data_IF_549434592122
#
_entry.id   IF_549434592122
#
_cell.length_a   1.000
_cell.length_b   1.000
_cell.length_c   1.000
_cell.angle_alpha   90.00
_cell.angle_beta   90.00
_cell.angle_gamma   90.00
#
_symmetry.space_group_name_H-M   'P 1'
#
loop_
_entity.id
_entity.type
_entity.pdbx_description
1 polymer ?
#
# COMPACT_ATOMS: atom_id res chain seq x y z
N UNK A 1 -1.50 9.71 -26.44
CA UNK A 1 -2.22 9.77 -25.25
C UNK A 1 -1.84 10.05 -23.51
N UNK A 2 -2.57 11.16 -23.31
CA UNK A 2 -2.07 11.79 -22.41
C UNK A 2 -1.92 10.95 -20.68
N UNK A 3 -0.95 11.35 -19.81
CA UNK A 3 -1.35 10.77 -18.65
C UNK A 3 -2.27 10.97 -18.08
N UNK A 4 -2.59 10.15 -17.50
CA UNK A 4 -4.19 10.47 -16.71
C UNK A 4 -3.14 11.03 -15.25
N UNK A 5 -3.37 12.19 -15.07
CA UNK A 5 -3.08 13.36 -13.66
C UNK A 5 -4.22 12.40 -12.34
N UNK A 6 -3.52 12.01 -11.31
CA UNK A 6 -4.39 11.72 -10.52
C UNK A 6 -4.83 12.89 -9.92
N UNK A 7 -5.80 13.57 -8.57
CA UNK A 7 -5.62 14.40 -7.37
C UNK A 7 -4.82 14.11 -6.81
N UNK A 8 -4.22 15.50 -6.04
CA UNK A 8 -3.08 15.15 -5.00
C UNK A 8 -2.68 14.12 -3.86
N UNK A 9 -4.24 13.99 -3.79
CA UNK A 9 -4.37 12.98 -2.20
C UNK A 9 -4.02 11.29 -3.11
N UNK A 10 -4.36 11.21 -4.13
CA UNK A 10 -4.41 9.54 -5.10
C UNK A 10 -3.06 9.93 -5.83
N UNK A 11 -2.45 10.89 -5.88
CA UNK A 11 -0.99 10.84 -6.36
C UNK A 11 -0.07 10.52 -5.12
N UNK A 12 -0.44 11.06 -3.95
CA UNK A 12 0.43 10.42 -2.66
C UNK A 12 0.07 8.93 -2.47
N UNK A 13 -1.13 8.72 -2.44
CA UNK A 13 -1.31 6.98 -2.49
C UNK A 13 -0.38 6.49 -3.35
N UNK A 14 -0.87 6.58 -4.68
CA UNK A 14 0.07 5.93 -6.10
C UNK A 14 1.33 6.03 -5.56
N UNK A 15 2.26 7.13 -5.27
CA UNK A 15 3.81 7.19 -4.60
C UNK A 15 4.14 6.17 -3.80
N UNK A 16 3.24 6.14 -2.47
CA UNK A 16 3.74 5.35 -1.46
C UNK A 16 3.40 3.95 -1.84
N UNK A 17 2.84 3.45 -2.80
CA UNK A 17 2.58 1.84 -3.58
C UNK A 17 3.51 1.80 -4.12
N UNK A 18 4.29 2.48 -4.95
CA UNK A 18 5.75 2.57 -6.00
C UNK A 18 6.58 2.41 -4.65
N UNK A 19 6.84 3.04 -3.54
CA UNK A 19 7.66 3.29 -2.69
C UNK A 19 7.73 1.51 -1.90
N UNK A 20 6.60 1.22 -1.42
CA UNK A 20 6.30 -0.18 -1.10
C UNK A 20 6.99 -1.31 -1.93
N UNK A 21 6.31 -1.37 -3.54
CA UNK A 21 6.68 -1.70 -4.11
C UNK A 21 8.72 -1.90 -4.28
N UNK A 22 8.78 -0.93 -4.52
CA UNK A 22 10.75 -0.59 -4.94
C UNK A 22 11.19 -1.37 -3.55
N UNK A 23 10.99 -0.94 -2.48
CA UNK A 23 11.37 -1.00 -1.12
C UNK A 23 11.61 -2.68 -1.19
N UNK A 24 10.42 -3.65 -2.06
CA UNK A 24 10.38 -5.02 -1.73
C UNK A 24 11.20 -5.75 -2.79
N UNK A 25 11.16 -4.68 -4.11
CA UNK A 25 12.36 -5.25 -4.92
C UNK A 25 14.24 -4.85 -4.31
N UNK A 26 14.06 -3.71 -3.64
CA UNK A 26 15.78 -3.43 -3.62
C UNK A 26 16.01 -4.80 -2.27
N UNK A 27 15.20 -5.55 -1.65
CA UNK A 27 15.21 -6.19 -0.56
C UNK A 27 15.77 -7.57 -1.49
N UNK A 28 14.49 -8.10 -2.30
CA UNK A 28 14.95 -9.15 -3.11
C UNK A 28 15.91 -8.88 -3.80
N UNK A 29 16.25 -8.53 -4.78
CA UNK A 29 17.00 -8.39 -6.19
C UNK A 29 18.50 -7.94 -5.91
N UNK A 30 18.82 -7.61 -4.60
CA UNK A 30 20.38 -6.45 -4.45
C UNK A 30 21.07 -7.36 -4.60
N UNK A 31 21.15 -8.89 -4.40
CA UNK A 31 22.41 -9.71 -4.77
C UNK A 31 22.26 -10.02 -6.99
N UNK A 32 21.33 -10.44 -7.40
CA UNK A 32 21.44 -10.82 -8.38
C UNK A 32 21.73 -9.07 -9.71
N UNK A 33 21.59 -7.81 -9.04
CA UNK A 33 22.41 -6.60 -9.38
C UNK A 33 23.52 -7.21 -9.66
N UNK A 34 24.16 -7.02 -8.16
CA UNK A 34 25.64 -7.49 -7.84
C UNK A 34 26.35 -8.38 -8.58
N UNK A 35 25.49 -9.84 -8.73
CA UNK A 35 26.25 -10.92 -9.51
C UNK A 35 25.97 -10.57 -11.00
N UNK A 36 25.57 -9.53 -11.53
CA UNK A 36 25.35 -9.13 -13.15
C UNK A 36 26.69 -8.43 -13.32
N UNK A 37 26.40 -7.71 -12.45
CA UNK A 37 27.84 -6.50 -12.51
C UNK A 37 29.17 -7.69 -12.46
N UNK A 38 29.46 -8.67 -11.53
CA UNK A 38 30.32 -9.15 -11.57
C UNK A 38 30.94 -10.17 -12.53
N UNK A 39 29.37 -10.96 -12.96
CA UNK A 39 29.21 -11.52 -14.34
C UNK A 39 30.17 -11.14 -15.69
N UNK A 40 30.48 -9.67 -15.72
CA UNK A 40 31.25 -9.19 -16.92
C UNK A 40 32.58 -9.20 -16.24
N UNK A 41 33.45 -9.79 -15.25
CA UNK A 41 34.34 -10.09 -15.02
C UNK A 41 35.16 -10.95 -15.79
N UNK A 42 34.48 -11.92 -16.21
CA UNK A 42 34.89 -12.93 -16.99
C UNK A 42 35.11 -12.87 -18.83
N UNK A 43 34.21 -11.27 -18.93
CA UNK A 43 34.33 -10.54 -20.30
C UNK A 43 35.58 -9.88 -20.37
N UNK A 44 36.06 -9.58 -18.82
CA UNK A 44 37.30 -8.39 -18.52
C UNK A 44 37.93 -9.23 -19.02
N UNK A 45 38.38 -10.52 -18.06
CA UNK A 45 39.41 -11.42 -18.57
C UNK A 45 38.90 -11.51 -19.86
N UNK A 46 38.39 -12.41 -20.94
CA UNK A 46 38.45 -12.63 -21.97
C UNK A 46 39.18 -11.56 -23.04
N UNK A 47 38.88 -10.10 -22.87
CA UNK A 47 39.36 -8.93 -23.72
C UNK A 47 40.50 -8.74 -23.21
N UNK A 48 40.87 -8.01 -22.01
CA UNK A 48 42.24 -7.94 -21.59
C UNK A 48 42.79 -8.64 -20.59
N UNK A 49 43.41 -9.81 -20.62
CA UNK A 49 44.44 -10.57 -19.57
C UNK A 49 45.16 -10.19 -18.88
N UNK A 50 45.76 -8.85 -19.31
CA UNK A 50 46.64 -7.99 -18.50
C UNK A 50 46.28 -7.35 -17.32
N UNK A 51 45.08 -6.81 -17.77
CA UNK A 51 44.21 -5.78 -16.70
C UNK A 51 43.26 -5.51 -16.38
N UNK A 52 42.71 -6.62 -16.50
CA UNK A 52 41.39 -7.41 -16.44
C UNK A 52 41.57 -7.63 -14.31
N UNK A 53 42.64 -7.89 -13.28
CA UNK A 53 42.28 -7.91 -12.40
C UNK A 53 42.28 -6.53 -11.64
N UNK A 54 42.42 -5.12 -12.30
CA UNK A 54 42.27 -3.91 -11.66
C UNK A 54 40.51 -3.64 -12.01
N UNK A 55 40.54 -4.14 -12.95
CA UNK A 55 38.48 -3.74 -13.58
C UNK A 55 37.86 -4.54 -12.73
N UNK A 56 38.25 -6.09 -12.42
CA UNK A 56 37.39 -7.17 -10.81
C UNK A 56 37.23 -6.40 -10.23
N UNK A 57 38.33 -5.90 -9.37
CA UNK A 57 38.68 -5.12 -8.11
C UNK A 57 38.05 -3.79 -7.83
N UNK A 58 37.39 -3.18 -9.59
CA UNK A 58 36.27 -1.89 -9.23
C UNK A 58 35.46 -2.52 -9.08
N UNK A 59 35.03 -3.70 -9.87
CA UNK A 59 33.79 -4.43 -9.93
C UNK A 59 32.89 -4.90 -8.80
N UNK A 60 34.12 -5.45 -7.75
CA UNK A 60 34.24 -6.05 -6.55
C UNK A 60 33.68 -4.79 -5.53
N UNK A 61 34.07 -3.69 -5.69
CA UNK A 61 33.65 -2.40 -4.94
C UNK A 61 32.46 -1.83 -5.24
N UNK A 62 31.93 -1.71 -6.15
CA UNK A 62 30.75 -1.69 -6.69
C UNK A 62 29.69 -2.64 -6.05
N UNK A 63 30.10 -3.92 -6.30
CA UNK A 63 29.25 -4.92 -5.80
C UNK A 63 29.12 -5.14 -4.58
N UNK A 64 30.29 -4.33 -3.58
CA UNK A 64 30.04 -4.38 -2.35
C UNK A 64 29.18 -3.53 -1.61
N UNK A 65 28.92 -1.64 -2.30
CA UNK A 65 28.39 -0.98 -2.03
C UNK A 65 26.89 -1.65 -2.58
N UNK A 66 26.57 -2.37 -3.67
CA UNK A 66 25.86 -2.82 -3.98
C UNK A 66 24.75 -4.05 -2.88
N UNK A 67 25.64 -4.66 -2.50
CA UNK A 67 25.16 -5.56 -1.48
C UNK A 67 24.54 -5.32 0.07
N UNK A 68 25.80 -3.87 0.29
CA UNK A 68 25.63 -3.25 1.35
C UNK A 68 24.13 -2.25 1.57
N UNK A 69 23.85 -2.16 0.63
CA UNK A 69 22.39 -1.23 0.65
C UNK A 69 21.10 -1.82 0.51
N UNK A 70 21.95 -3.37 0.16
CA UNK A 70 20.37 -4.34 0.09
C UNK A 70 20.18 -4.85 1.58
N UNK A 71 21.23 -5.25 1.92
CA UNK A 71 21.44 -5.51 3.18
C UNK A 71 20.81 -4.40 4.36
N UNK A 72 21.26 -3.34 3.76
CA UNK A 72 20.62 -2.24 5.24
C UNK A 72 19.07 -2.21 4.90
N UNK A 73 18.59 -2.16 3.57
CA UNK A 73 16.91 -2.24 3.14
C UNK A 73 16.14 -3.64 3.97
N UNK A 74 16.86 -4.90 3.95
CA UNK A 74 16.47 -5.99 4.25
C UNK A 74 16.35 -5.96 5.72
N UNK A 75 17.54 -5.73 6.24
CA UNK A 75 17.11 -5.34 7.49
C UNK A 75 16.40 -4.23 8.54
N UNK A 76 16.39 -3.01 7.53
CA UNK A 76 15.52 -1.78 8.40
C UNK A 76 14.36 -1.85 8.04
N UNK A 77 13.88 -2.74 6.88
CA UNK A 77 12.62 -2.02 6.38
C UNK A 77 12.12 -1.23 5.55
N UNK A 78 12.87 -0.17 6.04
CA UNK A 78 12.46 1.49 5.88
C UNK A 78 12.31 2.20 4.26
N UNK A 79 10.80 1.73 4.14
CA UNK A 79 10.31 2.54 2.72
C UNK A 79 10.76 3.57 2.62
N UNK A 80 11.29 4.71 3.01
CA UNK A 80 11.23 5.87 3.01
C UNK A 80 12.51 6.24 2.52
N UNK A 81 13.68 4.99 2.37
CA UNK A 81 14.92 5.37 1.92
C UNK A 81 14.80 4.50 0.65
N UNK A 82 14.13 3.69 0.35
CA UNK A 82 14.00 2.96 -0.86
C UNK A 82 14.48 3.72 -2.51
N UNK A 83 14.06 5.05 -2.49
CA UNK A 83 14.45 5.90 -3.54
C UNK A 83 16.17 5.96 -3.32
N UNK A 84 16.22 6.43 -1.99
CA UNK A 84 17.92 6.79 -1.92
C UNK A 84 18.63 5.58 -2.22
N UNK A 85 18.22 4.61 -1.75
CA UNK A 85 18.82 3.07 -2.04
C UNK A 85 19.01 2.63 -3.25
N UNK A 86 18.05 3.03 -4.02
CA UNK A 86 17.89 2.64 -5.49
C UNK A 86 18.83 3.38 -6.14
N UNK A 87 18.85 5.08 -5.90
CA UNK A 87 19.76 5.74 -6.60
C UNK A 87 21.54 5.37 -6.19
N UNK A 88 21.66 5.16 -5.27
CA UNK A 88 23.19 5.08 -5.03
C UNK A 88 23.70 3.70 -5.54
N UNK A 89 22.49 2.39 -5.56
CA UNK A 89 23.09 1.20 -6.50
C UNK A 89 22.88 1.82 -8.08
N UNK A 90 22.09 2.31 -8.11
CA UNK A 90 22.95 2.33 -9.71
C UNK A 90 23.52 3.14 -10.02
N UNK A 91 23.91 4.26 -9.45
CA UNK A 91 25.01 5.11 -9.18
C UNK A 91 26.59 4.08 -8.92
N UNK A 92 26.38 3.36 -7.90
CA UNK A 92 27.25 2.57 -7.94
C UNK A 92 27.80 1.37 -9.00
N UNK A 93 26.76 0.77 -9.58
CA UNK A 93 26.67 0.05 -10.54
C UNK A 93 27.23 0.35 -12.11
N UNK A 94 27.20 1.79 -12.59
CA UNK A 94 27.17 2.76 -13.11
C UNK A 94 28.56 2.98 -13.63
N UNK A 95 29.01 3.68 -11.99
CA UNK A 95 30.55 3.87 -11.62
C UNK A 95 31.53 2.66 -11.28
N UNK A 96 30.93 1.75 -11.32
CA UNK A 96 31.67 0.46 -11.33
C UNK A 96 32.13 -0.40 -12.65
N UNK A 97 31.20 -0.34 -13.22
CA UNK A 97 30.92 -0.90 -14.68
C UNK A 97 32.03 0.23 -15.47
N UNK A 98 31.79 1.85 -16.05
CA UNK A 98 32.86 2.65 -16.35
C UNK A 98 34.21 2.93 -15.96
N UNK A 99 34.26 2.50 -14.97
CA UNK A 99 35.93 2.85 -14.29
C UNK A 99 36.60 1.56 -14.81
N UNK A 100 35.74 0.01 -14.95
CA UNK A 100 36.61 -1.34 -15.02
C UNK A 100 36.88 -0.84 -16.54
N UNK A 101 35.81 -0.38 -17.60
CA UNK A 101 36.10 -0.58 -19.21
C UNK A 101 37.22 0.32 -19.04
N UNK A 102 37.64 1.73 -18.39
CA UNK A 102 38.39 2.61 -18.37
C UNK A 102 39.88 2.09 -18.33
N UNK A 103 40.23 0.95 -17.91
CA UNK A 103 41.36 0.07 -16.95
C UNK A 103 41.29 -1.08 -18.16
N UNK A 104 40.88 -1.07 -19.25
CA UNK A 104 41.38 -2.30 -20.20
C UNK A 104 41.30 -1.33 -21.55
N UNK A 105 42.31 -2.30 -22.43
CA UNK A 105 42.84 -1.83 -23.29
C UNK A 105 41.24 -2.11 -24.19
N UNK A 106 40.90 -0.94 -24.89
CA UNK A 106 39.56 -1.45 -25.89
C UNK A 106 38.32 -1.41 -25.27
N UNK A 107 38.49 -1.06 -23.76
CA UNK A 107 36.95 -1.59 -22.94
C UNK A 107 35.87 -0.79 -23.07
N UNK A 108 36.15 0.38 -23.42
CA UNK A 108 34.35 1.58 -24.18
C UNK A 108 34.57 0.44 -25.04
N UNK A 109 35.12 0.03 -25.77
CA UNK A 109 34.75 -0.15 -27.21
C UNK A 109 34.00 -1.84 -27.31
N UNK A 110 34.24 -2.51 -26.23
CA UNK A 110 34.06 -4.02 -27.03
C UNK A 110 33.18 -3.78 -25.44
N UNK A 111 33.13 -3.37 -24.31
CA UNK A 111 32.30 -3.70 -23.26
C UNK A 111 31.03 -2.91 -22.97
N UNK A 112 30.89 -1.75 -23.64
CA UNK A 112 29.78 -0.43 -24.02
C UNK A 112 28.39 -1.32 -23.86
N UNK A 113 28.38 -2.56 -23.88
CA UNK A 113 26.94 -3.44 -23.67
C UNK A 113 26.57 -3.17 -21.88
N UNK A 114 27.80 -3.63 -21.49
CA UNK A 114 27.61 -3.47 -20.04
C UNK A 114 27.14 -2.42 -18.98
N UNK A 115 27.33 -1.49 -19.79
CA UNK A 115 26.97 0.54 -19.26
C UNK A 115 25.73 0.61 -19.80
N UNK A 116 25.11 -0.06 -20.96
CA UNK A 116 23.61 0.13 -21.74
C UNK A 116 22.61 -0.96 -20.95
N UNK A 117 23.31 -1.89 -20.26
CA UNK A 117 22.22 -2.91 -19.68
C UNK A 117 21.92 -1.99 -18.32
N UNK A 118 22.87 -1.44 -17.68
CA UNK A 118 22.90 -0.77 -16.24
C UNK A 118 21.80 0.20 -16.30
N UNK A 119 22.39 1.41 -17.78
CA UNK A 119 21.26 2.57 -18.00
C UNK A 119 19.76 2.01 -18.21
N UNK A 120 19.65 0.87 -18.87
CA UNK A 120 18.10 0.74 -19.22
C UNK A 120 17.49 -0.15 -17.72
N UNK A 121 18.08 -0.21 -16.43
CA UNK A 121 17.51 -0.76 -15.64
C UNK A 121 17.11 0.76 -14.60
N UNK A 122 17.37 1.85 -14.82
CA UNK A 122 17.02 3.36 -14.34
C UNK A 122 15.34 3.10 -14.55
N UNK A 123 14.58 3.18 -15.79
CA UNK A 123 13.00 2.92 -15.52
C UNK A 123 11.90 1.91 -14.33
N UNK A 124 12.93 0.97 -14.20
CA UNK A 124 12.53 -0.12 -13.29
C UNK A 124 12.67 0.64 -11.23
N UNK A 125 13.62 1.20 -11.09
CA UNK A 125 13.86 1.97 -10.05
C UNK A 125 13.63 3.46 -9.55
N UNK A 126 13.45 4.20 -10.94
CA UNK A 126 12.64 5.40 -10.41
C UNK A 126 11.49 5.60 -9.84
N UNK A 127 10.88 6.09 -8.54
CA UNK A 127 9.65 6.73 -8.39
C UNK A 127 8.69 7.40 -8.94
N UNK A 128 9.44 8.57 -9.41
CA UNK A 128 9.46 9.83 -10.19
C UNK A 128 9.88 10.28 -11.62
N UNK A 129 9.53 11.19 -11.87
CA UNK A 129 10.36 11.82 -13.28
C UNK A 129 11.49 12.77 -12.86
N UNK A 130 11.91 12.72 -11.70
CA UNK A 130 12.99 13.85 -10.58
C UNK A 130 14.33 12.60 -10.72
N UNK A 131 13.69 11.59 -10.07
CA UNK A 131 14.53 10.32 -10.27
C UNK A 131 14.89 9.95 -11.26
N UNK A 132 14.31 9.59 -12.64
CA UNK A 132 14.85 9.37 -13.37
C UNK A 132 15.77 9.88 -14.19
N UNK A 133 15.23 11.59 -14.00
CA UNK A 133 16.36 12.89 -14.59
C UNK A 133 17.82 12.39 -13.59
N UNK A 134 17.40 12.50 -12.59
CA UNK A 134 18.95 12.50 -11.96
C UNK A 134 19.44 11.04 -12.54
N UNK A 135 19.05 9.90 -12.32
CA UNK A 135 19.43 8.43 -12.80
C UNK A 135 20.21 8.51 -14.18
N UNK A 136 19.31 9.37 -15.17
CA UNK A 136 20.30 9.07 -16.48
C UNK A 136 21.09 10.22 -16.50
N UNK A 137 20.56 11.19 -16.14
CA UNK A 137 21.79 12.92 -16.68
C UNK A 137 23.02 12.57 -15.59
N UNK A 138 22.88 12.26 -14.62
CA UNK A 138 24.52 12.65 -13.59
C UNK A 138 25.91 11.40 -14.07
N UNK A 139 24.83 10.06 -14.57
CA UNK A 139 25.92 9.36 -15.02
C UNK A 139 26.54 9.72 -16.60
N UNK A 140 25.66 10.23 -16.98
CA UNK A 140 26.35 10.75 -18.40
C UNK A 140 27.71 11.47 -18.12
N UNK A 141 26.95 12.95 -17.08
CA UNK A 141 28.72 13.68 -17.00
C UNK A 141 29.54 12.97 -16.62
N UNK A 142 29.94 12.26 -15.65
CA UNK A 142 30.51 11.06 -15.15
C UNK A 142 31.21 10.24 -16.10
N UNK A 143 30.39 9.61 -16.69
CA UNK A 143 30.91 8.60 -17.87
C UNK A 143 31.87 9.44 -18.79
N UNK A 144 31.16 10.64 -19.11
CA UNK A 144 32.10 11.72 -19.90
C UNK A 144 33.42 12.05 -19.36
N UNK A 145 33.33 12.42 -18.02
CA UNK A 145 35.09 12.68 -16.97
C UNK A 145 35.21 11.41 -17.88
N UNK A 146 35.10 10.25 -17.13
CA UNK A 146 35.83 8.89 -16.86
C UNK A 146 36.44 8.74 -18.68
N UNK A 147 35.49 9.14 -19.86
CA UNK A 147 36.31 9.17 -21.17
C UNK A 147 37.21 9.92 -21.43
N UNK A 148 37.22 10.92 -21.14
CA UNK A 148 38.20 11.94 -21.05
C UNK A 148 39.59 11.74 -20.18
N UNK A 149 39.23 11.32 -19.17
CA UNK A 149 40.94 11.07 -18.43
C UNK A 149 41.18 9.40 -18.66
N UNK A 150 40.61 9.10 -19.55
CA UNK A 150 40.44 7.49 -20.02
C UNK A 150 41.73 7.95 -21.05
N UNK A 151 41.68 9.16 -21.83
CA UNK A 151 42.40 9.55 -23.40
C UNK A 151 42.40 8.82 -24.37
N UNK A 152 40.73 8.44 -24.91
CA UNK A 152 40.34 7.55 -25.52
C UNK A 152 40.51 7.98 -27.23
N UNK A 153 40.53 7.75 -28.19
CA UNK A 153 40.78 8.13 -29.30
C UNK A 153 39.23 8.42 -30.15
N UNK A 154 39.04 8.83 -30.49
CA UNK A 154 37.91 9.62 -31.53
C UNK A 154 37.19 9.04 -31.81
N UNK A 155 37.12 7.58 -31.85
CA UNK A 155 36.39 6.58 -33.01
C UNK A 155 35.77 6.12 -31.62
N UNK A 156 36.11 5.59 -30.52
CA UNK A 156 35.37 4.99 -29.68
C UNK A 156 35.06 6.17 -28.43
N UNK A 157 35.26 7.01 -29.04
CA UNK A 157 34.21 8.12 -28.13
C UNK A 157 32.83 8.33 -28.82
N UNK A 158 33.09 8.00 -30.65
CA UNK A 158 31.91 8.07 -31.10
C UNK A 158 30.93 6.94 -30.67
N UNK A 159 31.69 6.13 -30.69
CA UNK A 159 31.16 4.51 -30.86
C UNK A 159 29.81 4.42 -29.50
N UNK A 160 30.62 4.82 -28.02
CA UNK A 160 30.30 5.01 -26.90
C UNK A 160 29.17 6.12 -26.73
N UNK A 161 29.51 7.16 -27.39
CA UNK A 161 28.27 8.22 -27.52
C UNK A 161 27.22 7.92 -28.07
N UNK A 162 27.01 7.09 -29.55
CA UNK A 162 25.87 6.46 -30.22
C UNK A 162 25.03 5.63 -29.42
N UNK A 163 25.79 4.34 -28.88
CA UNK A 163 25.39 3.52 -27.80
C UNK A 163 24.44 3.83 -26.60
N UNK A 164 25.53 4.83 -25.38
CA UNK A 164 24.86 6.06 -24.90
C UNK A 164 23.48 6.42 -25.12
N UNK A 165 23.60 7.09 -26.25
CA UNK A 165 22.47 8.12 -26.45
C UNK A 165 21.30 7.31 -27.03
N UNK A 166 21.36 6.23 -27.70
CA UNK A 166 20.73 5.23 -27.76
C UNK A 166 19.99 4.48 -26.36
N UNK A 167 20.53 3.70 -25.17
CA UNK A 167 20.03 3.26 -24.03
C UNK A 167 19.43 4.59 -23.25
N UNK A 168 19.43 6.00 -23.45
CA UNK A 168 18.66 6.99 -23.29
C UNK A 168 17.60 7.00 -23.42
N UNK A 169 17.46 6.92 -24.88
CA UNK A 169 16.61 6.76 -25.73
C UNK A 169 15.26 5.95 -25.35
N UNK A 170 16.12 4.44 -24.98
CA UNK A 170 15.30 3.43 -24.69
C UNK A 170 14.98 3.39 -23.22
N UNK A 171 15.64 4.00 -22.39
CA UNK A 171 15.16 4.72 -21.28
C UNK A 171 14.28 4.84 -20.61
N UNK A 172 14.04 6.17 -21.67
CA UNK A 172 12.86 7.14 -21.36
C UNK A 172 12.07 6.51 -22.24
N UNK A 173 11.48 5.75 -23.28
CA UNK A 173 11.02 4.95 -23.91
C UNK A 173 10.17 3.64 -22.68
N UNK A 174 11.09 3.35 -22.37
CA UNK A 174 10.30 2.09 -21.22
C UNK A 174 9.94 2.94 -19.98
N UNK A 175 10.14 4.63 -19.28
CA UNK A 175 10.04 4.71 -18.43
C UNK A 175 8.31 5.07 -18.43
N UNK A 176 8.12 5.83 -19.85
CA UNK A 176 6.80 6.08 -20.10
C UNK A 176 6.10 5.10 -20.02
N UNK A 177 6.60 4.14 -20.52
CA UNK A 177 5.23 2.70 -20.66
C UNK A 177 5.38 2.18 -19.21
N UNK A 178 6.30 1.91 -18.36
CA UNK A 178 6.30 1.43 -17.11
C UNK A 178 5.72 2.77 -16.22
N UNK A 179 5.49 3.82 -16.67
CA UNK A 179 4.90 4.82 -15.57
C UNK A 179 3.16 4.60 -16.08
N UNK A 180 3.01 4.89 -17.27
CA UNK A 180 1.80 4.81 -17.68
C UNK A 180 0.95 3.12 -17.28
N UNK A 181 1.99 2.17 -17.01
CA UNK A 181 1.05 0.60 -17.02
C UNK A 181 0.76 0.68 -15.08
N UNK A 182 1.71 1.08 -14.46
CA UNK A 182 1.81 1.45 -13.18
C UNK A 182 0.67 2.20 -12.89
N UNK A 183 0.16 3.57 -13.79
CA UNK A 183 -0.80 4.21 -13.78
C UNK A 183 -2.06 3.65 -13.34
N UNK A 184 -2.18 2.44 -14.72
CA UNK A 184 -3.31 2.19 -15.01
C UNK A 184 -3.69 0.81 -14.26
N UNK A 185 -2.84 0.25 -13.63
CA UNK A 185 -2.77 -0.83 -12.57
C UNK A 185 -3.71 -0.42 -10.99
N UNK A 186 -3.17 0.76 -10.99
CA UNK A 186 -3.09 1.22 -9.53
C UNK A 186 -4.60 1.68 -10.02
N UNK A 187 -5.08 2.60 -10.76
CA UNK A 187 -6.66 3.00 -11.23
C UNK A 187 -7.66 2.05 -11.35
N UNK A 188 -7.04 1.03 -11.70
CA UNK A 188 -7.89 -0.55 -12.14
C UNK A 188 -7.90 -1.22 -10.56
N UNK A 189 -7.21 -1.12 -9.67
CA UNK A 189 -6.94 -1.78 -8.18
C UNK A 189 -7.90 -1.09 -7.33
N UNK A 190 -7.90 0.83 -7.71
CA UNK A 190 -9.15 1.51 -6.91
C UNK A 190 -10.61 1.41 -7.32
N UNK A 191 -9.86 0.82 -8.75
CA UNK A 191 -11.82 0.83 -9.03
C UNK A 191 -12.81 -0.65 -8.26
N UNK A 192 -11.69 -1.79 -8.93
CA UNK A 192 -12.32 -2.95 -8.34
C UNK A 192 -12.42 -3.00 -6.82
N UNK A 193 -11.48 -2.16 -5.56
CA UNK A 193 -11.91 -2.07 -4.23
C UNK A 193 -13.22 -1.34 -4.26
N UNK A 194 -13.47 -0.08 -4.87
CA UNK A 194 -14.71 0.62 -4.75
C UNK A 194 -15.78 -0.18 -5.54
N UNK A 195 -15.37 -1.23 -6.50
CA UNK A 195 -17.34 -1.98 -6.41
C UNK A 195 -17.67 -3.13 -6.14
N UNK A 196 -16.36 -3.56 -4.93
CA UNK A 196 -16.27 -4.85 -4.01
C UNK A 196 -17.91 -4.10 -2.84
N UNK A 197 -18.40 -4.91 -2.85
CA UNK A 197 -19.45 -5.00 -1.91
C UNK A 197 -19.07 -5.39 -0.25
N UNK A 198 -18.26 -6.41 -0.46
CA UNK A 198 -17.86 -6.88 0.88
C UNK A 198 -16.04 -6.61 1.66
N UNK A 199 -16.58 -6.75 2.63
CA UNK A 199 -15.10 -6.23 3.43
C UNK A 199 -14.25 -7.89 3.01
N UNK A 200 -12.95 -7.77 2.12
CA UNK A 200 -12.25 -8.42 1.75
C UNK A 200 -11.94 -9.60 2.99
N UNK A 201 -11.46 -9.36 4.16
CA UNK A 201 -10.97 -9.46 5.57
C UNK A 201 -12.68 -10.30 5.84
N UNK A 202 -13.59 -9.94 6.43
CA UNK A 202 -14.76 -10.49 7.51
C UNK A 202 -15.71 -10.83 6.32
N UNK A 203 -15.50 -10.73 5.60
CA UNK A 203 -16.76 -11.34 3.91
C UNK A 203 -18.03 -10.55 4.15
N UNK A 204 -18.36 -9.72 5.12
CA UNK A 204 -19.66 -9.43 5.37
C UNK A 204 -19.88 -7.69 4.45
N UNK A 205 -20.56 -7.10 4.06
CA UNK A 205 -20.98 -5.87 4.03
C UNK A 205 -20.07 -4.77 4.19
N UNK A 206 -19.45 -4.50 3.32
CA UNK A 206 -18.34 -2.96 2.98
C UNK A 206 -19.74 -1.59 3.54
N UNK A 207 -18.99 -0.67 4.23
CA UNK A 207 -19.67 0.33 4.71
C UNK A 207 -20.53 0.92 3.58
N UNK A 208 -19.95 0.76 2.12
CA UNK A 208 -20.75 1.59 1.32
C UNK A 208 -21.72 0.61 0.80
N UNK A 209 -21.93 -1.03 0.69
CA UNK A 209 -23.30 -1.66 0.69
C UNK A 209 -23.83 -1.62 2.00
N UNK A 210 -23.54 -1.02 3.29
CA UNK A 210 -24.72 -0.62 3.91
C UNK A 210 -25.26 0.78 4.18
N UNK A 211 -24.59 1.98 3.09
CA UNK A 211 -24.89 2.74 3.24
C UNK A 211 -26.44 2.84 1.91
N UNK A 212 -25.94 1.76 1.02
CA UNK A 212 -26.93 1.36 -0.18
C UNK A 212 -28.31 0.50 0.22
N UNK A 213 -27.61 -0.59 1.14
CA UNK A 213 -28.95 -0.61 1.82
C UNK A 213 -29.82 0.17 3.04
N UNK A 214 -29.12 0.79 3.86
CA UNK A 214 -29.80 1.74 4.86
C UNK A 214 -31.13 3.00 3.77
N UNK A 215 -30.42 3.14 3.07
CA UNK A 215 -30.87 4.14 2.17
C UNK A 215 -31.97 3.54 1.32
N UNK A 216 -32.07 2.39 0.89
CA UNK A 216 -33.48 1.65 0.62
C UNK A 216 -34.62 1.57 1.83
N UNK A 217 -33.79 1.31 3.00
CA UNK A 217 -34.86 0.67 4.00
C UNK A 217 -35.05 2.29 4.85
N UNK A 218 -34.36 3.55 4.27
CA UNK A 218 -34.91 4.33 5.39
C UNK A 218 -36.13 4.72 4.17
N UNK A 219 -36.24 5.05 2.68
CA UNK A 219 -37.40 4.79 1.74
C UNK A 219 -38.36 4.01 1.82
N UNK A 220 -38.53 2.91 2.24
CA UNK A 220 -39.18 2.12 3.00
C UNK A 220 -40.25 2.43 3.98
N UNK A 221 -38.97 3.27 5.00
CA UNK A 221 -39.77 3.26 6.66
C UNK A 221 -40.59 4.35 6.03
N UNK A 222 -39.89 5.34 5.65
CA UNK A 222 -40.71 6.62 5.16
C UNK A 222 -42.40 5.91 4.53
N UNK A 223 -42.20 5.66 3.80
CA UNK A 223 -43.69 5.23 2.99
C UNK A 223 -44.70 4.48 3.47
N UNK A 224 -43.96 3.45 4.41
CA UNK A 224 -44.85 2.52 5.21
C UNK A 224 -45.32 2.91 6.31
N UNK A 225 -44.42 4.11 7.15
CA UNK A 225 -44.95 4.38 8.53
C UNK A 225 -43.42 3.78 9.46
N UNK A 226 -43.27 2.67 9.23
CA UNK A 226 -42.34 1.57 9.82
C UNK A 226 -40.92 2.30 10.87
N UNK A 227 -40.63 1.90 11.54
CA UNK A 227 -39.57 1.49 12.85
C UNK A 227 -38.59 1.81 11.60
N UNK A 228 -37.54 2.50 11.77
CA UNK A 228 -35.96 1.85 11.68
C UNK A 228 -35.15 2.21 12.84
N UNK A 229 -33.98 1.11 13.24
CA UNK A 229 -33.46 1.08 14.40
C UNK A 229 -31.86 0.78 13.11
N UNK A 230 -30.79 1.82 13.95
CA UNK A 230 -29.25 1.54 13.80
C UNK A 230 -28.67 0.87 14.88
N UNK A 231 -27.39 -0.03 15.05
CA UNK A 231 -26.87 -0.21 16.07
C UNK A 231 -25.53 -0.07 15.54
N UNK A 232 -24.27 0.69 16.53
CA UNK A 232 -22.58 0.54 15.76
C UNK A 232 -22.06 -0.27 16.74
N UNK A 233 -21.20 -0.75 16.51
CA UNK A 233 -20.69 -1.69 17.90
C UNK A 233 -19.00 -1.28 17.36
N UNK A 234 -18.12 -1.34 18.72
CA UNK A 234 -17.14 -1.02 18.28
C UNK A 234 -15.91 -2.23 19.30
N UNK A 235 -15.06 -2.62 18.58
CA UNK A 235 -14.70 -3.85 19.79
C UNK A 235 -13.62 -3.21 20.62
N UNK A 236 -14.25 -3.96 22.02
CA UNK A 236 -12.89 -3.09 23.38
C UNK A 236 -12.01 -3.97 22.93
N UNK A 237 -10.71 -2.77 23.53
CA UNK A 237 -9.39 -2.69 23.27
C UNK A 237 -8.97 -3.88 22.71
N UNK A 238 -9.23 -3.13 20.89
CA UNK A 238 -8.47 -4.14 19.65
C UNK A 238 -7.58 -3.54 19.27
N UNK A 239 -7.08 -2.48 19.39
CA UNK A 239 -5.32 -1.75 19.59
C UNK A 239 -4.36 -3.29 20.52
N UNK A 240 -4.63 -3.36 21.77
CA UNK A 240 -4.29 -3.74 22.90
C UNK A 240 -4.22 -5.24 22.24
N UNK A 241 -5.09 -5.82 21.65
CA UNK A 241 -4.98 -7.17 21.10
C UNK A 241 -3.92 -6.96 19.92
N UNK A 242 -3.88 -6.54 18.97
CA UNK A 242 -2.63 -6.11 18.10
C UNK A 242 -1.24 -5.95 18.67
N UNK A 243 -1.10 -4.67 19.44
CA UNK A 243 0.04 -4.82 19.70
C UNK A 243 0.61 -5.92 20.44
N UNK A 244 -0.06 -6.64 21.57
CA UNK A 244 0.04 -7.99 22.25
C UNK A 244 0.46 -8.87 21.36
N UNK A 245 -0.52 -9.56 20.67
CA UNK A 245 -0.80 -10.98 19.50
C UNK A 245 -0.56 -10.62 18.20
N UNK A 246 -0.24 -9.39 17.83
CA UNK A 246 0.34 -8.75 16.28
C UNK A 246 -1.63 -8.93 15.26
N UNK A 247 -0.61 -8.39 14.50
CA UNK A 247 -1.72 -7.88 13.59
C UNK A 247 -2.65 -8.93 12.71
N UNK A 248 -2.24 -9.97 12.48
CA UNK A 248 -2.62 -11.96 12.27
C UNK A 248 -3.77 -11.95 13.12
N UNK A 249 -3.33 -12.08 14.26
CA UNK A 249 -4.27 -12.60 15.53
C UNK A 249 -5.69 -11.28 15.60
N UNK A 250 -5.04 -10.15 15.31
CA UNK A 250 -6.16 -9.13 14.96
C UNK A 250 -7.47 -9.50 14.11
N UNK A 251 -6.55 -9.69 13.28
CA UNK A 251 -7.55 -10.21 11.73
C UNK A 251 -8.09 -11.28 11.71
N UNK A 252 -7.87 -12.24 12.82
CA UNK A 252 -8.93 -13.97 13.16
C UNK A 252 -9.74 -12.91 14.40
N UNK A 253 -9.45 -12.17 15.33
CA UNK A 253 -10.46 -11.46 16.00
C UNK A 253 -11.33 -10.89 15.53
N UNK A 254 -11.10 -10.08 14.25
CA UNK A 254 -12.38 -9.47 13.28
C UNK A 254 -13.10 -10.37 12.79
N UNK A 255 -12.82 -11.70 12.29
CA UNK A 255 -13.35 -12.86 11.66
C UNK A 255 -14.60 -13.45 12.26
N UNK A 256 -14.02 -13.70 13.98
CA UNK A 256 -14.45 -13.74 14.82
C UNK A 256 -15.87 -13.69 14.84
N UNK A 257 -15.47 -12.19 15.44
CA UNK A 257 -16.62 -11.40 15.83
C UNK A 257 -17.71 -10.95 14.56
N UNK A 258 -16.93 -10.99 13.86
CA UNK A 258 -18.27 -10.56 12.15
C UNK A 258 -18.91 -11.83 11.90
N UNK A 259 -18.65 -13.40 12.49
CA UNK A 259 -19.13 -14.33 12.31
C UNK A 259 -19.93 -15.08 13.30
N UNK A 260 -19.72 -14.13 14.66
CA UNK A 260 -20.43 -14.05 15.49
C UNK A 260 -21.94 -13.21 15.29
N UNK A 261 -21.48 -12.04 15.33
CA UNK A 261 -22.35 -10.66 14.85
C UNK A 261 -23.46 -11.47 13.40
N UNK A 262 -22.86 -12.39 13.10
CA UNK A 262 -23.37 -12.79 11.40
C UNK A 262 -24.98 -14.06 11.86
N UNK A 263 -24.69 -14.65 13.43
CA UNK A 263 -25.48 -15.46 13.50
C UNK A 263 -26.55 -14.91 14.61
N UNK A 264 -26.65 -13.63 15.08
CA UNK A 264 -27.44 -12.78 15.79
C UNK A 264 -28.27 -11.92 14.53
N UNK A 265 -27.71 -11.62 13.38
CA UNK A 265 -28.12 -10.76 12.42
C UNK A 265 -29.71 -11.97 12.16
N UNK A 266 -30.78 -10.83 11.30
CA UNK A 266 -31.79 -11.64 10.80
C UNK A 266 -31.59 -11.25 9.31
N UNK A 267 -31.93 -12.19 8.51
CA UNK A 267 -32.14 -12.33 6.74
C UNK A 267 -32.66 -10.81 6.43
N UNK A 268 -33.45 -9.87 7.28
CA UNK A 268 -33.93 -8.77 6.86
C UNK A 268 -32.92 -7.70 7.69
N UNK A 269 -31.74 -7.84 8.49
CA UNK A 269 -30.96 -7.06 8.91
C UNK A 269 -30.18 -6.73 8.16
N UNK A 270 -29.71 -5.90 8.03
CA UNK A 270 -28.58 -5.29 7.13
C UNK A 270 -26.79 -4.98 8.09
N UNK A 271 -26.26 -6.21 8.46
CA UNK A 271 -24.90 -6.22 8.94
C UNK A 271 -23.95 -5.97 8.21
N UNK A 272 -22.76 -4.99 8.78
CA UNK A 272 -21.74 -4.91 7.63
C UNK A 272 -20.32 -4.61 8.77
N UNK A 273 -19.00 -4.43 7.99
CA UNK A 273 -18.27 -3.87 8.70
C UNK A 273 -18.38 -1.97 8.13
N UNK A 274 -18.46 -1.53 9.67
CA UNK A 274 -17.90 0.14 8.96
C UNK A 274 -16.68 0.71 9.48
N UNK A 275 -15.73 0.06 9.96
CA UNK A 275 -14.89 0.85 10.21
C UNK A 275 -13.45 -0.27 10.35
N UNK A 276 -12.37 0.20 10.91
CA UNK A 276 -11.17 -0.52 11.21
C UNK A 276 -11.73 -1.75 12.07
N UNK A 277 -12.43 -1.63 13.30
CA UNK A 277 -12.91 -2.82 14.25
C UNK A 277 -14.48 -1.88 14.77
N UNK A 278 -14.38 -1.71 14.07
CA UNK A 278 -16.28 -1.07 13.88
C UNK A 278 -17.10 -2.11 12.78
N UNK A 279 -18.34 -2.65 13.34
CA UNK A 279 -19.62 -3.27 12.90
C UNK A 279 -20.83 -2.27 13.08
N UNK A 280 -21.60 -2.20 12.01
CA UNK A 280 -22.75 -1.28 12.16
C UNK A 280 -23.59 -2.77 11.40
N UNK A 281 -24.91 -2.16 12.01
CA UNK A 281 -26.33 -3.37 11.49
C UNK A 281 -27.59 -2.36 11.85
N UNK A 282 -28.32 -2.49 10.40
CA UNK A 282 -29.65 -1.82 10.22
C UNK A 282 -30.55 -2.42 10.54
N UNK A 283 -31.47 -2.36 11.05
CA UNK A 283 -32.20 -3.54 11.84
C UNK A 283 -33.85 -2.72 11.31
N UNK A 284 -33.99 -2.82 10.00
CA UNK A 284 -35.72 -2.78 9.36
C UNK A 284 -36.77 -3.32 10.41
N UNK A 285 -37.88 -2.78 10.43
CA UNK A 285 -39.65 -2.79 11.17
C UNK A 285 -39.02 -2.93 12.56
N UNK A 286 -38.24 -2.02 13.18
CA UNK A 286 -37.32 -2.23 14.34
C UNK A 286 -37.40 -1.08 15.33
N UNK A 287 -37.92 -0.91 16.26
CA UNK A 287 -37.81 0.48 17.51
C UNK A 287 -36.73 0.31 18.07
N UNK A 288 -36.90 1.46 18.82
CA UNK A 288 -35.17 1.73 19.63
C UNK A 288 -34.67 0.39 20.69
N UNK A 289 -35.92 0.38 21.50
CA UNK A 289 -36.40 -1.10 22.53
C UNK A 289 -36.33 -2.70 22.17
N UNK A 290 -37.00 -2.92 20.52
CA UNK A 290 -36.36 -4.02 20.29
C UNK A 290 -34.75 -3.94 19.51
N UNK A 291 -34.74 -2.97 19.26
CA UNK A 291 -33.02 -2.64 18.73
C UNK A 291 -31.97 -2.61 20.07
N UNK A 292 -32.48 -2.63 21.28
CA UNK A 292 -31.17 -2.68 22.65
C UNK A 292 -31.30 -4.14 22.53
N UNK A 293 -33.12 -4.91 22.77
CA UNK A 293 -33.00 -6.52 22.96
C UNK A 293 -31.58 -7.16 21.77
N UNK A 294 -31.42 -6.36 20.63
CA UNK A 294 -30.92 -7.29 19.48
C UNK A 294 -28.91 -6.71 20.31
N UNK A 295 -29.31 -5.42 20.38
CA UNK A 295 -27.81 -5.38 20.52
C UNK A 295 -27.02 -5.65 22.18
N UNK A 296 -28.07 -6.01 22.80
CA UNK A 296 -27.27 -6.82 23.96
C UNK A 296 -27.28 -8.26 23.97
N UNK A 297 -27.90 -8.88 22.61
CA UNK A 297 -27.90 -10.05 22.30
C UNK A 297 -26.32 -10.49 21.31
N UNK A 298 -25.88 -9.11 20.58
CA UNK A 298 -25.02 -9.02 19.58
C UNK A 298 -23.71 -9.28 21.04
N UNK A 299 -24.30 -8.08 22.07
CA UNK A 299 -23.13 -8.01 23.06
C UNK A 299 -22.70 -9.81 23.78
N UNK A 300 -23.77 -10.39 24.21
CA UNK A 300 -23.11 -11.64 24.88
C UNK A 300 -22.76 -12.39 24.32
N UNK A 301 -23.26 -12.88 22.77
CA UNK A 301 -22.73 -13.31 21.71
C UNK A 301 -21.22 -13.15 21.86
N UNK A 302 -20.70 -11.96 21.21
CA UNK A 302 -19.53 -11.98 21.26
C UNK A 302 -18.13 -11.88 22.55
N UNK A 303 -19.18 -11.64 23.46
CA UNK A 303 -18.43 -12.21 25.21
C UNK A 303 -18.23 -13.19 25.41
N UNK A 304 -19.03 -14.39 24.72
CA UNK A 304 -19.21 -16.06 25.07
C UNK A 304 -18.12 -16.51 23.85
N UNK A 305 -18.17 -15.65 23.05
CA UNK A 305 -17.48 -16.19 21.90
C UNK A 305 -16.25 -16.89 21.48
N UNK A 306 -15.74 -17.64 21.39
CA UNK A 306 -14.16 -18.64 21.56
C UNK A 306 -13.57 -17.54 20.64
N UNK A 307 -12.06 -17.13 21.25
CA UNK A 307 -11.84 -15.93 20.51
C UNK A 307 -10.07 -17.48 20.27
N UNK A 308 -9.24 -16.94 18.82
CA UNK A 308 -8.48 -17.50 18.35
C UNK A 308 -7.38 -17.92 19.03
N UNK A 309 -7.04 -17.01 20.24
CA UNK A 309 -6.12 -17.57 21.42
C UNK A 309 -6.60 -18.23 22.69
N UNK A 310 -6.22 -18.97 23.40
CA UNK A 310 -6.18 -19.18 24.25
C UNK A 310 -6.61 -18.65 25.64
N UNK A 311 -7.32 -18.19 26.05
CA UNK A 311 -7.63 -17.42 27.19
C UNK A 311 -7.90 -15.93 26.42
N UNK A 312 -7.54 -15.54 25.98
CA UNK A 312 -7.96 -14.52 24.76
C UNK A 312 -9.52 -14.40 25.34
N UNK A 313 -10.06 -13.19 25.45
CA UNK A 313 -11.66 -12.65 25.54
C UNK A 313 -11.46 -11.11 24.59
N UNK A 314 -12.76 -11.35 23.87
CA UNK A 314 -12.99 -9.88 23.12
C UNK A 314 -14.36 -9.51 23.58
N UNK A 315 -14.71 -8.66 24.01
CA UNK A 315 -15.79 -7.75 24.31
C UNK A 315 -16.15 -6.77 22.90
N UNK A 316 -17.51 -6.01 22.80
CA UNK A 316 -17.92 -5.08 22.67
C UNK A 316 -18.82 -3.77 22.66
N UNK A 317 -18.57 -2.51 22.73
CA UNK A 317 -19.16 -1.80 23.19
C UNK A 317 -20.07 -0.88 22.23
N UNK A 318 -21.57 -0.89 22.72
CA UNK A 318 -22.47 -0.57 21.24
C UNK A 318 -23.31 0.55 21.56
N UNK A 319 -23.57 1.41 20.31
CA UNK A 319 -24.66 2.34 20.74
C UNK A 319 -26.17 2.10 19.93
N UNK A 320 -26.74 2.64 20.46
CA UNK A 320 -28.26 2.14 19.49
C UNK A 320 -29.13 3.58 19.36
N UNK A 321 -29.59 3.76 17.93
CA UNK A 321 -30.67 4.83 17.98
C UNK A 321 -31.38 4.44 16.48
N UNK A 322 -32.55 4.79 17.13
CA UNK A 322 -33.78 5.15 15.92
C UNK A 322 -33.37 6.27 15.51
N UNK A 323 -34.24 5.54 13.76
CA UNK A 323 -34.22 6.82 12.70
C UNK A 323 -35.36 8.18 13.27
N UNK A 324 -35.28 9.24 13.73
CA UNK A 324 -36.08 9.99 13.68
C UNK A 324 -37.23 10.18 12.46
N UNK A 325 -37.80 10.79 12.89
CA UNK A 325 -39.29 11.37 11.65
C UNK A 325 -38.90 12.67 11.33
N UNK A 326 -38.88 12.89 10.03
CA UNK A 326 -39.02 14.73 9.94
C UNK A 326 -37.60 14.89 8.68
N UNK A 327 -37.43 15.84 8.31
CA UNK A 327 -36.23 16.23 7.34
C UNK A 327 -36.34 15.12 6.02
N UNK A 328 -34.91 15.73 5.68
CA UNK A 328 -34.50 14.54 4.41
C UNK A 328 -34.50 13.11 4.52
N UNK A 329 -34.65 12.09 3.81
CA UNK A 329 -33.87 10.67 4.16
C UNK A 329 -32.33 10.62 4.17
N UNK A 330 -31.27 11.10 3.62
CA UNK A 330 -30.24 11.24 3.34
C UNK A 330 -29.68 11.85 5.10
N UNK A 331 -30.55 13.18 5.26
CA UNK A 331 -30.47 13.79 6.57
C UNK A 331 -30.40 12.81 7.89
N UNK A 332 -31.71 12.10 7.85
CA UNK A 332 -32.35 11.02 8.87
C UNK A 332 -31.51 10.28 9.07
N UNK A 333 -30.78 9.42 7.84
CA UNK A 333 -29.71 7.99 7.80
C UNK A 333 -28.52 8.98 8.71
N UNK A 334 -27.66 10.07 8.02
CA UNK A 334 -26.63 9.94 9.19
C UNK A 334 -26.94 10.71 10.66
N UNK A 335 -28.19 11.27 10.87
CA UNK A 335 -28.22 11.76 12.31
C UNK A 335 -28.40 10.58 13.01
N UNK A 336 -29.56 9.65 12.28
CA UNK A 336 -28.92 8.18 13.21
C UNK A 336 -27.83 7.62 13.12
N UNK A 337 -26.84 7.20 12.77
CA UNK A 337 -25.47 6.63 12.59
C UNK A 337 -24.66 7.57 13.88
N UNK A 338 -24.93 9.64 13.35
CA UNK A 338 -24.33 10.17 14.60
C UNK A 338 -24.49 9.63 16.15
N UNK A 339 -25.91 9.56 16.19
CA UNK A 339 -26.54 9.36 17.49
C UNK A 339 -26.00 8.08 17.85
N UNK A 340 -26.03 7.01 17.17
CA UNK A 340 -25.73 5.72 17.39
C UNK A 340 -24.08 5.57 17.46
N UNK A 341 -23.07 6.33 17.13
CA UNK A 341 -22.00 6.38 17.31
C UNK A 341 -21.85 7.91 18.73
N UNK A 342 -22.48 8.54 19.01
CA UNK A 342 -22.25 9.03 20.61
C UNK A 342 -22.69 8.18 21.59
N UNK A 343 -23.41 7.19 21.01
CA UNK A 343 -24.00 6.20 22.12
C UNK A 343 -23.12 5.20 22.80
N UNK A 344 -22.51 4.70 21.62
CA UNK A 344 -21.05 3.76 21.68
C UNK A 344 -20.00 4.41 22.41
N UNK A 345 -19.54 5.69 21.87
CA UNK A 345 -18.62 6.33 22.98
C UNK A 345 -19.09 6.34 23.99
N UNK A 346 -20.03 6.50 24.73
CA UNK A 346 -20.78 6.84 25.91
C UNK A 346 -20.40 5.18 26.68
N UNK A 347 -20.86 4.08 25.79
CA UNK A 347 -20.45 3.02 26.51
C UNK A 347 -19.16 2.63 26.61
N UNK A 348 -18.30 2.91 25.46
CA UNK A 348 -16.89 3.29 26.26
C UNK A 348 -16.27 3.83 27.21
N UNK A 349 -16.78 5.16 27.24
CA UNK A 349 -16.86 6.13 28.43
C UNK A 349 -17.29 5.24 29.58
N UNK A 350 -18.39 4.50 29.76
CA UNK A 350 -18.71 4.33 31.44
C UNK A 350 -18.13 2.24 31.74
N UNK A 351 -17.16 2.17 30.90
CA UNK A 351 -16.66 1.26 31.42
C UNK A 351 -16.56 -0.37 30.53
N UNK A 352 -16.91 0.31 29.02
CA UNK A 352 -17.38 -0.98 27.91
C UNK A 352 -17.99 -1.71 28.34
N UNK A 353 -18.02 -3.10 27.16
CA UNK A 353 -18.53 -4.17 27.14
C UNK A 353 -20.33 -3.80 27.09
N UNK A 354 -20.72 -3.17 27.17
CA UNK A 354 -22.04 -2.83 27.30
C UNK A 354 -23.10 -1.84 26.06
N UNK A 355 -24.20 -2.00 26.20
CA UNK A 355 -24.89 -0.93 25.42
C UNK A 355 -25.40 0.44 25.83
N UNK A 356 -26.05 1.68 25.02
CA UNK A 356 -26.12 2.68 25.25
C UNK A 356 -27.42 2.92 24.16
N UNK A 357 -28.33 3.76 25.14
CA UNK A 357 -29.02 4.61 23.52
C UNK A 357 -28.48 6.04 23.57
N UNK A 358 -29.24 6.42 21.89
CA UNK A 358 -28.73 7.51 21.93
C UNK A 358 -29.87 8.42 22.66
N UNK A 359 -29.67 9.88 23.11
CA UNK A 359 -30.20 10.82 23.91
C UNK A 359 -30.88 11.09 23.02
N UNK A 360 -32.55 11.24 23.26
CA UNK A 360 -33.38 11.76 22.50
C UNK A 360 -33.12 13.59 22.57
N UNK A 361 -33.14 14.45 21.71
CA UNK A 361 -33.23 15.84 21.85
C UNK A 361 -34.19 16.20 22.17
N UNK A 362 -34.09 16.85 23.45
CA UNK A 362 -35.53 17.58 24.45
C UNK A 362 -35.77 18.32 23.39
N UNK A 363 -37.46 18.39 22.71
CA UNK A 363 -37.90 19.30 22.24
C UNK A 363 -37.68 20.24 23.38
N UNK A 364 -36.75 21.31 22.26
CA UNK A 364 -36.90 22.65 22.58
C UNK A 364 -38.35 23.47 22.32
N UNK A 365 -38.81 23.36 23.41
CA UNK A 365 -40.23 24.34 23.44
C UNK A 365 -40.36 25.87 23.01
#
# INVERSE_FOLDING_TARGET
MMLRRFAAEEEERFRLSRQLALAEINAQTFWLVAGLVMAFSWWDWYVDPDNWLAAFLVRCLGAGVIIGTGVVQRVTGRVDWSARIAKVRFAAGTVAVACALALLDRGFLVGIAGLVAVMLSAPYTAIDRRDLVVMNVAPLFLIAVIMAAAGLDSFTVMNSAVFIALALLVSLLLARVFETSNRRAFALEQQLSTEARTDALTGLPNRRSLEEAATSEVKRGTRTGSPLAVIICDIDHFKQVNDRYGHDVGDQVLRTVADTLRTVARESDALGRWGGEEFLMVLPDTDERAAFVVAERMRKAVESAPMPVPGLKATISLGVAELLRGGSEPERWQEAVRQADDAMYRSKAAGRNRVSWAERPVPIR
#
